data_IF_089586637802
#
_entry.id   IF_089586637802
#
_cell.length_a   1.000
_cell.length_b   1.000
_cell.length_c   1.000
_cell.angle_alpha   90.00
_cell.angle_beta   90.00
_cell.angle_gamma   90.00
#
_symmetry.space_group_name_H-M   'P 1'
#
loop_
_entity.id
_entity.type
_entity.pdbx_description
1 polymer ?
#
# COMPACT_ATOMS: atom_id res chain seq x y z
N UNK A 1 0.81 31.86 30.15
CA UNK A 1 0.42 30.68 31.25
C UNK A 1 1.94 30.02 31.77
N UNK A 2 1.92 29.39 32.75
CA UNK A 2 3.37 28.92 33.36
C UNK A 2 3.02 27.17 32.40
N UNK A 3 3.94 26.40 32.97
CA UNK A 3 3.79 25.19 31.91
C UNK A 3 3.29 24.44 33.07
N UNK A 4 2.56 24.28 34.09
CA UNK A 4 1.84 23.53 35.32
C UNK A 4 0.44 23.86 34.96
N UNK A 5 0.19 24.71 34.59
CA UNK A 5 -0.87 25.76 34.51
C UNK A 5 -1.56 24.93 32.81
N UNK A 6 -0.76 25.02 32.02
CA UNK A 6 -0.68 24.28 30.84
C UNK A 6 -0.74 22.87 30.87
N UNK A 7 -0.32 21.71 31.98
CA UNK A 7 -0.23 20.33 31.62
C UNK A 7 -1.71 20.79 32.14
N UNK A 8 -2.26 20.88 33.15
CA UNK A 8 -3.93 20.84 34.18
C UNK A 8 -4.87 21.25 32.87
N UNK A 9 -4.69 21.95 31.61
CA UNK A 9 -5.88 22.75 31.39
C UNK A 9 -5.96 21.56 30.08
N UNK A 10 -4.74 21.06 29.07
CA UNK A 10 -4.61 20.65 27.83
C UNK A 10 -4.19 19.23 28.04
N UNK A 11 -4.42 18.12 27.69
CA UNK A 11 -4.87 16.81 27.36
C UNK A 11 -3.92 16.41 25.89
N UNK A 12 -3.82 17.41 25.15
CA UNK A 12 -3.18 17.21 23.87
C UNK A 12 -2.38 18.20 23.27
N UNK A 13 -1.46 17.83 22.33
CA UNK A 13 -0.56 18.67 21.86
C UNK A 13 -0.15 18.35 20.50
N UNK A 14 -0.20 19.08 19.50
CA UNK A 14 -0.03 18.52 17.89
C UNK A 14 0.84 19.94 17.50
N UNK A 15 1.95 19.26 17.21
CA UNK A 15 3.04 19.93 16.34
C UNK A 15 3.54 19.45 15.07
N UNK A 16 2.97 20.56 14.54
CA UNK A 16 3.20 19.88 12.80
C UNK A 16 4.82 21.05 12.31
N UNK A 17 5.95 19.90 11.92
CA UNK A 17 7.04 20.50 11.34
C UNK A 17 6.77 20.22 10.30
N UNK A 18 7.51 21.18 9.57
CA UNK A 18 7.68 21.73 7.84
C UNK A 18 8.70 20.83 7.35
N UNK A 19 9.47 20.05 8.54
CA UNK A 19 10.82 18.85 8.18
C UNK A 19 10.13 18.28 8.66
N UNK A 20 10.83 16.83 8.65
CA UNK A 20 10.86 15.25 9.02
C UNK A 20 11.83 15.27 10.12
N UNK A 21 12.28 16.12 10.93
CA UNK A 21 13.57 16.14 11.80
C UNK A 21 12.56 15.79 12.99
N UNK A 22 13.19 15.98 13.96
CA UNK A 22 13.04 15.45 15.59
C UNK A 22 12.83 16.55 16.14
N UNK A 23 12.04 16.82 17.09
CA UNK A 23 11.94 18.29 17.53
C UNK A 23 12.99 17.96 18.75
N UNK A 24 13.15 17.38 18.67
CA UNK A 24 14.86 16.93 20.00
C UNK A 24 15.81 16.90 19.09
N UNK A 25 16.20 16.60 18.02
CA UNK A 25 17.48 16.67 17.37
C UNK A 25 17.91 18.35 16.40
N UNK A 26 19.08 18.43 17.03
CA UNK A 26 19.26 20.01 16.45
C UNK A 26 19.87 19.72 15.01
N UNK A 27 20.36 18.51 14.46
CA UNK A 27 20.89 18.48 13.38
C UNK A 27 19.74 18.46 12.32
N UNK A 28 20.06 19.27 11.36
CA UNK A 28 18.91 19.85 10.03
C UNK A 28 19.56 17.93 9.42
N UNK A 29 18.83 16.98 8.92
CA UNK A 29 18.68 16.23 8.47
C UNK A 29 17.98 16.88 6.83
N UNK A 30 19.08 15.66 5.86
CA UNK A 30 18.28 15.84 4.24
C UNK A 30 17.00 14.89 4.80
N UNK A 31 16.38 15.00 3.64
CA UNK A 31 14.63 13.71 3.85
C UNK A 31 15.27 13.80 2.51
N UNK A 32 14.76 12.26 1.96
CA UNK A 32 13.92 11.53 0.36
C UNK A 32 12.52 11.48 0.54
N UNK A 33 11.82 11.72 -0.05
CA UNK A 33 10.02 11.77 0.28
C UNK A 33 10.04 10.66 -1.18
N UNK A 34 8.95 9.88 -0.66
CA UNK A 34 8.70 8.86 -1.42
C UNK A 34 7.15 9.39 -1.67
N UNK A 35 6.12 8.92 -2.26
CA UNK A 35 4.87 9.27 -2.49
C UNK A 35 4.02 8.49 -3.39
N UNK A 36 2.99 8.02 -2.55
CA UNK A 36 2.04 6.78 -3.49
C UNK A 36 0.76 7.39 -2.87
N UNK A 37 -0.09 6.77 -4.60
CA UNK A 37 -1.69 7.06 -4.07
C UNK A 37 -2.18 6.01 -4.23
N UNK A 38 -3.30 5.89 -3.73
CA UNK A 38 -4.10 4.57 -3.98
C UNK A 38 -5.52 4.72 -3.18
N UNK A 39 -6.42 3.56 -3.17
CA UNK A 39 -7.27 3.58 -2.64
C UNK A 39 -7.67 1.79 -1.88
N UNK A 40 -8.84 2.12 -1.15
CA UNK A 40 -9.45 1.41 -0.81
C UNK A 40 -10.75 1.10 -1.54
N UNK A 41 -11.16 -0.15 -2.58
CA UNK A 41 -12.30 -0.41 -3.39
C UNK A 41 -12.99 -1.53 -2.39
N UNK A 42 -14.56 -2.05 -2.09
CA UNK A 42 -15.36 -2.90 -2.14
C UNK A 42 -15.27 -3.63 -2.79
N UNK A 43 -14.54 -5.28 -2.21
CA UNK A 43 -14.91 -6.37 -2.77
C UNK A 43 -13.87 -6.73 -3.68
N UNK A 44 -12.48 -5.72 -3.69
CA UNK A 44 -11.09 -5.44 -4.40
C UNK A 44 -9.76 -5.71 -3.05
N UNK A 45 -9.61 -3.86 -2.96
CA UNK A 45 -8.82 -3.64 -2.42
C UNK A 45 -9.16 -3.11 -1.07
N UNK A 46 -10.40 -3.11 -0.13
CA UNK A 46 -10.53 -2.99 0.84
C UNK A 46 -11.00 -4.33 1.91
N UNK A 47 -9.59 -4.70 2.15
CA UNK A 47 -9.28 -5.98 3.12
C UNK A 47 -9.26 -5.74 4.18
N UNK A 48 -9.10 -4.30 5.01
CA UNK A 48 -9.21 -4.02 6.43
C UNK A 48 -7.86 -4.42 6.80
N UNK A 49 -7.96 -4.60 8.47
CA UNK A 49 -7.03 -4.74 8.91
C UNK A 49 -6.26 -6.04 9.75
N UNK A 50 -5.03 -6.84 10.23
CA UNK A 50 -4.55 -7.34 9.90
C UNK A 50 -5.30 -9.21 10.91
N UNK A 51 -6.56 -8.02 11.85
CA UNK A 51 -7.56 -9.18 12.55
C UNK A 51 -8.33 -9.94 11.08
N UNK A 52 -8.67 -9.57 10.28
CA UNK A 52 -9.22 -9.65 9.19
C UNK A 52 -8.23 -10.97 8.05
N UNK A 53 -7.67 -11.62 8.65
CA UNK A 53 -6.41 -12.28 7.98
C UNK A 53 -7.18 -12.63 6.65
N UNK A 54 -8.55 -13.43 6.09
CA UNK A 54 -9.30 -13.64 5.21
C UNK A 54 -8.83 -12.76 3.77
N UNK A 55 -9.01 -11.21 4.55
CA UNK A 55 -8.80 -10.27 3.78
C UNK A 55 -8.26 -9.13 3.24
N UNK A 56 -6.90 -9.38 4.59
CA UNK A 56 -5.74 -8.60 4.97
C UNK A 56 -4.71 -8.34 3.52
N UNK A 57 -4.62 -9.36 2.86
CA UNK A 57 -3.71 -9.84 1.97
C UNK A 57 -4.29 -8.47 0.32
N UNK A 58 -5.36 -8.26 0.10
CA UNK A 58 -5.89 -8.07 -0.95
C UNK A 58 -5.80 -6.07 -0.82
N UNK A 59 -5.44 -5.88 0.43
CA UNK A 59 -4.86 -4.12 0.76
C UNK A 59 -4.05 -3.81 -0.01
N UNK A 60 -3.80 -2.22 -0.51
CA UNK A 60 -2.49 -2.61 -1.45
C UNK A 60 -1.44 -2.54 -1.25
N UNK A 61 -0.09 -2.87 -1.93
CA UNK A 61 1.02 -3.40 -0.96
C UNK A 61 2.41 -2.21 -1.85
N UNK A 62 3.29 -1.76 -0.86
CA UNK A 62 4.13 -0.80 -1.05
C UNK A 62 5.63 -1.14 -1.01
N UNK A 63 6.56 -1.55 -1.67
CA UNK A 63 7.60 -2.51 -1.22
C UNK A 63 8.56 -1.17 -1.30
N UNK A 64 9.20 -1.33 -0.21
CA UNK A 64 10.44 -0.22 0.00
C UNK A 64 11.48 -0.70 0.55
N UNK A 65 12.53 -0.21 -0.29
CA UNK A 65 14.19 -0.63 0.18
C UNK A 65 14.88 0.19 0.80
N UNK A 66 15.20 -0.14 1.61
CA UNK A 66 16.29 0.91 2.70
C UNK A 66 17.62 0.13 2.42
N UNK A 67 18.88 1.00 1.33
CA UNK A 67 19.78 0.56 1.27
C UNK A 67 20.96 1.00 2.08
N UNK A 68 21.14 2.66 2.82
CA UNK A 68 22.31 3.17 3.45
C UNK A 68 21.66 3.20 4.67
N UNK A 69 22.06 2.49 5.89
CA UNK A 69 21.74 2.82 7.53
C UNK A 69 22.83 4.54 7.58
N UNK A 70 22.04 4.95 8.68
CA UNK A 70 22.09 6.51 8.95
C UNK A 70 23.78 6.99 9.44
N UNK A 71 24.45 8.26 9.34
CA UNK A 71 25.82 7.89 9.97
C UNK A 71 25.76 7.88 10.95
N UNK A 72 24.90 7.87 11.81
CA UNK A 72 25.03 8.13 13.69
C UNK A 72 24.94 6.98 14.39
N UNK A 73 24.15 5.60 12.91
CA UNK A 73 23.66 4.43 13.51
C UNK A 73 23.78 3.52 12.88
N UNK A 74 23.45 2.39 12.84
CA UNK A 74 23.80 1.11 12.06
C UNK A 74 22.14 0.60 11.32
N UNK A 75 21.39 1.84 11.76
CA UNK A 75 19.57 1.63 11.33
C UNK A 75 19.18 2.96 10.37
N UNK A 76 18.07 2.66 9.68
CA UNK A 76 17.79 3.53 8.60
C UNK A 76 17.10 4.19 9.49
N UNK A 77 16.54 5.69 9.73
CA UNK A 77 15.39 6.52 10.46
C UNK A 77 14.19 6.65 8.68
N UNK A 78 13.05 6.02 9.05
CA UNK A 78 11.88 6.27 8.10
C UNK A 78 10.82 7.15 8.48
N UNK A 79 10.32 7.85 8.42
CA UNK A 79 8.74 8.27 8.80
C UNK A 79 7.66 7.97 7.67
N UNK A 80 6.75 7.30 8.09
CA UNK A 80 5.92 6.67 7.60
C UNK A 80 4.23 7.43 8.01
N UNK A 81 3.83 7.99 6.84
CA UNK A 81 2.39 8.99 6.95
C UNK A 81 1.05 8.28 6.39
N UNK A 82 0.41 7.77 6.27
CA UNK A 82 -1.04 7.49 5.78
C UNK A 82 -1.89 8.65 5.94
N UNK A 83 -2.58 9.30 5.05
CA UNK A 83 -3.55 10.38 4.67
C UNK A 83 -5.21 9.70 4.14
N UNK A 84 -5.98 9.92 4.52
CA UNK A 84 -6.81 9.73 3.92
C UNK A 84 -7.59 10.90 2.80
N UNK A 85 -7.79 10.63 1.92
CA UNK A 85 -8.09 12.09 1.03
C UNK A 85 -10.17 12.79 0.95
N UNK A 86 -10.48 13.63 0.24
CA UNK A 86 -11.65 14.02 0.27
C UNK A 86 -12.79 13.66 0.86
N UNK A 87 -12.64 12.87 2.41
CA UNK A 87 -13.86 12.59 3.12
C UNK A 87 -14.34 14.20 3.61
N UNK A 88 -13.97 15.23 3.69
CA UNK A 88 -14.86 16.19 4.19
C UNK A 88 -16.15 16.77 2.90
N UNK A 89 -16.00 16.14 1.74
CA UNK A 89 -16.86 16.42 0.98
C UNK A 89 -17.98 15.22 0.96
N UNK A 90 -17.81 14.12 1.40
CA UNK A 90 -18.34 13.03 1.37
C UNK A 90 -19.54 13.15 3.14
N UNK A 91 -19.17 14.44 3.89
CA UNK A 91 -19.70 14.68 5.13
C UNK A 91 -21.17 15.13 5.10
N UNK A 92 -21.42 15.60 3.48
CA UNK A 92 -22.87 15.97 3.47
C UNK A 92 -23.68 14.90 3.06
N UNK A 93 -23.18 13.19 3.13
CA UNK A 93 -23.55 11.96 2.69
C UNK A 93 -23.80 11.33 4.09
N UNK A 94 -23.31 11.68 5.42
CA UNK A 94 -23.04 10.67 6.53
C UNK A 94 -21.79 10.52 6.85
N UNK A 95 -20.59 10.42 5.68
CA UNK A 95 -19.41 9.45 5.66
C UNK A 95 -18.55 11.00 6.44
N UNK A 96 -17.69 10.17 7.57
CA UNK A 96 -16.95 10.55 8.28
C UNK A 96 -15.66 10.31 7.90
N UNK A 97 -14.41 10.67 9.04
CA UNK A 97 -13.21 9.90 8.74
C UNK A 97 -13.13 8.26 8.96
N UNK A 98 -12.42 7.53 7.91
CA UNK A 98 -12.26 6.15 8.51
C UNK A 98 -11.19 6.11 9.23
N UNK A 99 -11.57 4.51 10.31
CA UNK A 99 -10.71 4.81 10.91
C UNK A 99 -9.01 3.96 10.22
N UNK A 100 -8.08 4.03 10.27
CA UNK A 100 -7.02 3.70 9.11
C UNK A 100 -5.59 3.59 10.14
N UNK A 101 -4.97 2.72 9.40
CA UNK A 101 -3.62 2.46 10.48
C UNK A 101 -2.91 1.76 8.60
N UNK A 102 -1.45 1.53 9.18
CA UNK A 102 -0.24 0.54 8.65
C UNK A 102 0.11 -0.54 8.89
N UNK A 103 0.77 -1.30 8.40
CA UNK A 103 1.65 -2.51 8.89
C UNK A 103 2.98 -2.31 7.83
N UNK A 104 4.14 -2.70 8.49
CA UNK A 104 5.52 -3.14 7.28
C UNK A 104 5.96 -4.45 8.22
N UNK A 105 6.06 -5.45 6.92
CA UNK A 105 6.98 -6.65 6.67
C UNK A 105 8.28 -6.61 6.09
N UNK A 106 8.81 -7.41 6.36
CA UNK A 106 10.06 -7.92 5.24
C UNK A 106 9.33 -8.27 4.49
N UNK A 107 10.04 -7.99 3.42
CA UNK A 107 9.61 -8.24 1.87
C UNK A 107 10.20 -9.48 1.42
N UNK A 108 9.20 -10.36 0.72
CA UNK A 108 9.57 -11.74 0.22
C UNK A 108 10.80 -10.75 -1.20
N UNK A 109 11.63 -11.81 -1.18
CA UNK A 109 12.53 -11.18 -3.14
C UNK A 109 11.68 -11.78 -3.86
N UNK A 110 11.15 -12.46 -4.34
CA UNK A 110 10.48 -12.59 -5.57
C UNK A 110 9.05 -12.71 -6.19
N UNK A 111 8.21 -11.78 -4.68
CA UNK A 111 6.81 -11.76 -5.18
C UNK A 111 6.33 -10.50 -5.39
N UNK A 112 5.62 -10.25 -6.33
CA UNK A 112 4.68 -9.26 -7.22
C UNK A 112 4.24 -8.38 -6.17
N UNK A 113 3.11 -9.21 -5.52
CA UNK A 113 2.42 -9.16 -4.60
C UNK A 113 2.34 -10.16 -3.05
N UNK A 114 2.23 -10.13 -2.21
CA UNK A 114 2.57 -10.70 -1.25
C UNK A 114 1.08 -11.84 -0.53
N UNK A 115 1.09 -12.90 -0.96
CA UNK A 115 -0.36 -13.56 -1.20
C UNK A 115 -0.63 -13.78 0.69
N UNK A 116 -2.24 -14.33 1.06
CA UNK A 116 -2.48 -14.70 2.37
C UNK A 116 -1.55 -15.19 2.95
N UNK A 117 -1.06 -16.88 2.66
CA UNK A 117 -0.01 -17.33 3.87
C UNK A 117 1.05 -16.44 4.10
N UNK A 118 1.66 -15.47 3.50
CA UNK A 118 3.25 -14.76 3.65
C UNK A 118 2.50 -14.19 5.02
N UNK A 119 1.48 -13.28 5.18
CA UNK A 119 0.71 -12.36 6.34
C UNK A 119 0.10 -13.25 7.62
N UNK A 120 0.05 -14.58 7.18
CA UNK A 120 -0.16 -15.85 8.09
C UNK A 120 0.89 -16.31 9.05
N UNK A 121 1.79 -16.21 8.44
CA UNK A 121 3.17 -16.87 9.02
C UNK A 121 4.45 -16.07 9.56
N UNK A 122 4.33 -14.36 8.59
CA UNK A 122 4.82 -13.48 9.06
C UNK A 122 4.30 -12.65 9.94
N UNK A 123 5.03 -11.98 11.11
CA UNK A 123 5.12 -11.08 11.92
C UNK A 123 5.58 -9.65 11.46
N UNK A 124 4.99 -8.57 11.67
CA UNK A 124 4.98 -7.54 11.15
C UNK A 124 5.97 -7.14 12.04
N UNK A 125 7.19 -6.46 11.22
CA UNK A 125 8.33 -5.55 11.88
C UNK A 125 8.13 -4.04 12.58
N UNK A 126 7.28 -3.35 11.77
CA UNK A 126 6.50 -2.43 12.31
C UNK A 126 5.00 -2.00 11.96
N UNK A 127 4.68 -1.28 12.66
CA UNK A 127 3.19 -0.60 12.62
C UNK A 127 2.80 0.25 12.87
N UNK A 128 1.83 1.12 12.92
CA UNK A 128 0.81 2.01 13.32
C UNK A 128 0.85 1.63 14.60
N UNK A 129 0.59 1.72 15.79
CA UNK A 129 0.41 1.82 17.56
C UNK A 129 -0.39 2.17 17.58
N UNK A 130 -1.82 2.72 17.08
CA UNK A 130 -3.31 2.73 17.00
C UNK A 130 -3.81 2.55 15.81
N UNK A 131 -4.62 2.14 15.39
CA UNK A 131 -5.69 2.60 13.83
C UNK A 131 -6.90 4.02 14.69
N UNK A 132 -6.63 5.04 14.28
CA UNK A 132 -7.20 6.22 14.52
C UNK A 132 -8.56 7.09 13.28
N UNK A 133 -9.11 7.43 13.95
CA UNK A 133 -10.01 7.84 13.00
C UNK A 133 -9.61 9.27 12.68
N UNK A 134 -8.38 9.98 12.18
CA UNK A 134 -7.68 11.03 11.91
C UNK A 134 -7.87 11.11 10.86
N UNK A 135 -7.37 12.19 9.97
CA UNK A 135 -7.27 12.22 8.43
C UNK A 135 -5.66 11.79 8.13
N UNK A 136 -4.96 11.96 8.83
CA UNK A 136 -3.51 11.37 8.95
C UNK A 136 -3.27 10.59 10.04
N UNK A 137 -2.45 9.22 9.44
CA UNK A 137 -1.54 8.70 10.53
C UNK A 137 -0.41 8.71 9.98
N UNK A 138 0.77 9.27 11.40
CA UNK A 138 2.15 9.12 10.97
C UNK A 138 3.19 8.30 12.02
N UNK A 139 3.77 7.93 11.95
CA UNK A 139 5.12 7.23 12.83
C UNK A 139 6.12 7.49 12.29
N UNK A 140 7.03 7.30 13.02
CA UNK A 140 8.54 7.18 13.19
C UNK A 140 9.24 5.98 13.70
N UNK A 141 9.90 5.02 12.51
CA UNK A 141 10.71 4.29 12.59
C UNK A 141 12.02 3.73 12.16
N UNK A 142 12.45 3.45 13.41
CA UNK A 142 14.19 3.36 12.87
C UNK A 142 14.57 1.39 12.34
N UNK A 143 14.76 1.12 11.48
CA UNK A 143 14.62 -0.01 10.92
C UNK A 143 16.00 -0.32 10.38
N UNK A 144 16.58 -1.77 10.38
CA UNK A 144 17.45 -1.95 9.92
C UNK A 144 17.60 -2.07 8.57
N UNK A 145 18.88 -1.80 7.62
CA UNK A 145 19.10 -1.67 6.19
C UNK A 145 18.03 -3.79 5.10
N UNK A 146 17.49 -3.19 4.22
CA UNK A 146 16.72 -4.40 4.10
C UNK A 146 14.99 -4.03 2.97
N UNK A 147 14.86 -4.87 2.82
CA UNK A 147 13.53 -4.51 1.83
C UNK A 147 12.18 -5.09 2.87
N UNK A 148 10.99 -3.92 2.88
CA UNK A 148 10.19 -4.14 3.89
C UNK A 148 8.64 -3.91 2.78
N UNK A 149 7.96 -4.55 3.24
CA UNK A 149 6.31 -4.46 2.49
C UNK A 149 5.39 -3.74 3.80
N UNK A 150 5.50 -2.27 3.03
CA UNK A 150 3.95 -1.31 3.54
C UNK A 150 2.63 -2.03 2.85
N UNK A 151 1.44 -1.79 4.39
CA UNK A 151 0.51 -2.12 3.56
C UNK A 151 -0.56 -1.25 4.28
N UNK A 152 -0.90 -0.17 3.42
CA UNK A 152 -1.78 1.02 4.51
C UNK A 152 -3.13 -0.05 4.47
N UNK A 153 -4.10 0.08 5.79
CA UNK A 153 -5.41 -0.24 5.44
C UNK A 153 -6.17 0.68 6.40
N UNK A 154 -7.58 0.23 6.10
CA UNK A 154 -8.43 0.65 6.96
C UNK A 154 -9.00 -0.76 8.11
N UNK A 155 -9.64 -0.31 9.39
CA UNK A 155 -9.74 -1.09 10.34
C UNK A 155 -10.60 -2.37 9.72
N UNK A 156 -11.70 -1.76 9.59
CA UNK A 156 -13.12 -2.84 9.01
C UNK A 156 -12.39 -3.22 7.57
N UNK A 157 -12.62 -4.55 7.17
CA UNK A 157 -12.67 -4.69 5.44
C UNK A 157 -13.85 -4.02 4.70
N UNK A 158 -14.25 -3.73 3.44
CA UNK A 158 -14.89 -3.45 3.07
C UNK A 158 -15.56 -1.78 2.64
N UNK A 159 -14.72 -0.86 3.53
CA UNK A 159 -14.34 0.39 3.52
C UNK A 159 -13.97 1.23 2.76
N UNK A 160 -14.62 2.24 2.06
CA UNK A 160 -14.16 3.08 1.17
C UNK A 160 -13.18 4.07 1.36
N UNK A 161 -12.55 4.59 0.45
CA UNK A 161 -11.49 5.91 0.43
C UNK A 161 -10.13 5.70 -0.08
N UNK A 162 -9.95 6.96 -0.68
CA UNK A 162 -8.68 6.83 -1.19
C UNK A 162 -7.78 7.52 -0.57
N UNK A 163 -6.27 7.35 -0.53
CA UNK A 163 -5.59 7.49 0.60
C UNK A 163 -4.19 8.12 -0.35
N UNK A 164 -2.97 8.30 0.35
CA UNK A 164 -1.86 8.92 0.35
C UNK A 164 -0.92 8.65 1.29
N UNK A 165 -0.44 8.07 0.77
CA UNK A 165 1.34 7.34 1.64
C UNK A 165 2.53 8.17 1.58
N UNK A 166 2.72 8.93 2.51
CA UNK A 166 4.40 9.96 2.07
C UNK A 166 5.30 8.36 3.15
N UNK A 167 6.53 8.73 2.32
CA UNK A 167 7.97 7.81 3.27
C UNK A 167 9.01 8.88 3.33
N UNK A 168 9.36 9.21 3.93
CA UNK A 168 10.51 9.56 4.24
C UNK A 168 11.39 8.91 5.18
N UNK A 169 13.06 9.00 4.24
CA UNK A 169 13.84 8.89 4.82
C UNK A 169 15.20 9.46 4.66
N UNK A 170 15.97 9.19 5.51
CA UNK A 170 17.44 10.24 5.69
C UNK A 170 18.24 10.10 4.47
N UNK A 171 18.22 8.41 4.04
CA UNK A 171 19.45 7.95 3.07
C UNK A 171 18.12 7.84 1.72
N UNK A 172 19.11 7.35 0.55
CA UNK A 172 18.28 7.37 -0.45
C UNK A 172 17.70 5.96 -0.35
N UNK A 173 15.97 6.16 -0.58
CA UNK A 173 15.48 4.56 -0.50
C UNK A 173 14.81 4.59 -1.82
N UNK A 174 14.45 3.72 -2.13
CA UNK A 174 14.00 3.13 -3.57
C UNK A 174 12.65 2.68 -2.93
N UNK A 175 10.86 2.95 -3.73
CA UNK A 175 9.70 2.42 -3.12
C UNK A 175 9.16 2.50 -4.51
N UNK A 176 8.41 1.02 -4.43
CA UNK A 176 7.67 0.83 -5.94
C UNK A 176 6.57 0.42 -5.07
N UNK A 177 5.23 0.48 -6.48
CA UNK A 177 4.05 -0.01 -5.87
C UNK A 177 3.97 -1.44 -6.70
N UNK A 178 3.38 -2.00 -5.75
CA UNK A 178 3.46 -3.71 -6.18
C UNK A 178 1.83 -4.05 -6.54
N UNK A 179 2.18 -4.85 -7.79
CA UNK A 179 0.89 -4.97 -8.52
C UNK A 179 0.56 -4.44 -9.74
N UNK A 180 1.44 -3.31 -10.14
CA UNK A 180 1.26 -2.59 -11.32
C UNK A 180 1.55 -3.05 -13.10
N UNK A 181 2.38 -4.48 -12.59
CA UNK A 181 2.61 -4.70 -14.18
C UNK A 181 1.65 -5.86 -14.77
N UNK A 182 1.08 -4.73 -15.69
CA UNK A 182 -0.42 -5.49 -16.19
C UNK A 182 0.40 -6.63 -17.36
N UNK A 183 0.50 -7.97 -17.32
CA UNK A 183 0.89 -8.60 -18.04
C UNK A 183 -0.20 -10.07 -18.05
N UNK A 184 -0.05 -10.58 -19.53
CA UNK A 184 -0.83 -11.34 -20.05
C UNK A 184 -0.17 -12.54 -20.55
N UNK A 185 0.12 -13.30 -20.20
CA UNK A 185 1.02 -14.61 -20.33
C UNK A 185 -0.33 -15.54 -21.32
N UNK A 186 -0.95 -15.46 -22.31
CA UNK A 186 -1.73 -16.12 -23.14
C UNK A 186 -1.20 -17.10 -24.28
N UNK A 187 -1.43 -18.34 -24.23
CA UNK A 187 -0.64 -18.88 -25.21
C UNK A 187 -1.14 -18.35 -26.32
N UNK A 188 -0.54 -18.36 -27.20
CA UNK A 188 -0.70 -18.27 -29.14
C UNK A 188 -1.49 -18.95 -29.44
N UNK A 189 -2.34 -18.19 -30.34
CA UNK A 189 -3.41 -19.06 -30.68
C UNK A 189 -2.91 -20.30 -31.75
N UNK A 190 -3.16 -21.43 -32.01
CA UNK A 190 -2.74 -22.47 -32.46
C UNK A 190 -2.81 -22.03 -33.88
N UNK A 191 -2.06 -22.32 -34.52
CA UNK A 191 -2.05 -21.75 -36.47
C UNK A 191 -2.99 -22.89 -37.00
N UNK A 192 -4.18 -22.18 -37.95
CA UNK A 192 -5.29 -23.13 -38.45
C UNK A 192 -4.80 -24.41 -39.28
N UNK A 193 -4.94 -25.31 -38.80
CA UNK A 193 -5.04 -26.57 -39.39
C UNK A 193 -5.37 -26.58 -41.13
N UNK A 194 -4.14 -26.97 -41.98
CA UNK A 194 -4.43 -26.82 -43.62
C UNK A 194 -5.65 -27.60 -43.88
N UNK A 195 -6.76 -27.10 -44.79
CA UNK A 195 -7.98 -27.58 -45.38
C UNK A 195 -7.83 -29.35 -45.63
N UNK A 196 -7.02 -29.94 -45.64
CA UNK A 196 -6.11 -31.28 -45.80
C UNK A 196 -6.21 -32.11 -44.29
N UNK A 197 -5.97 -31.36 -43.70
CA UNK A 197 -5.85 -32.18 -42.05
C UNK A 197 -6.70 -31.77 -41.16
N UNK A 198 -7.65 -30.58 -41.42
CA UNK A 198 -9.21 -30.23 -40.92
C UNK A 198 -9.85 -31.53 -40.66
N UNK A 199 -10.22 -31.62 -39.17
CA UNK A 199 -11.07 -32.23 -38.48
C UNK A 199 -12.57 -32.13 -39.08
N UNK A 200 -13.23 -33.04 -38.68
CA UNK A 200 -14.45 -32.88 -38.95
C UNK A 200 -15.55 -31.86 -38.33
N UNK A 201 -15.05 -31.40 -37.24
CA UNK A 201 -15.74 -30.04 -36.49
C UNK A 201 -14.68 -28.91 -36.74
N UNK A 202 -13.43 -28.73 -37.55
CA UNK A 202 -13.36 -27.46 -38.28
C UNK A 202 -13.46 -27.60 -39.64
N UNK A 203 -14.16 -28.48 -39.92
CA UNK A 203 -14.61 -28.46 -41.11
C UNK A 203 -16.24 -27.40 -41.38
N UNK A 204 -17.24 -28.41 -40.10
CA UNK A 204 -18.28 -28.18 -40.08
C UNK A 204 -17.86 -26.40 -39.20
N UNK A 205 -17.27 -25.89 -38.49
CA UNK A 205 -16.68 -24.42 -38.20
C UNK A 205 -16.45 -23.31 -39.65
N UNK A 206 -15.89 -23.91 -40.60
CA UNK A 206 -15.62 -23.21 -41.62
C UNK A 206 -16.37 -22.95 -42.50
N UNK A 207 -17.63 -24.04 -42.72
CA UNK A 207 -18.68 -23.85 -43.62
C UNK A 207 -19.75 -22.71 -42.66
N UNK A 208 -19.73 -22.95 -41.43
CA UNK A 208 -20.73 -22.02 -40.41
C UNK A 208 -20.04 -20.58 -40.83
N UNK A 209 -18.73 -20.66 -40.90
CA UNK A 209 -18.22 -19.24 -41.12
C UNK A 209 -18.22 -18.55 -42.22
N UNK A 210 -18.18 -19.53 -43.58
CA UNK A 210 -18.75 -19.24 -44.80
C UNK A 210 -19.83 -18.87 -44.83
N UNK A 211 -20.87 -19.22 -43.94
CA UNK A 211 -22.17 -19.00 -44.31
C UNK A 211 -22.69 -17.76 -43.35
N UNK A 212 -22.09 -17.39 -42.70
CA UNK A 212 -22.26 -15.78 -41.64
C UNK A 212 -21.31 -14.73 -42.34
N UNK A 213 -19.91 -15.37 -42.76
CA UNK A 213 -19.51 -14.00 -43.44
C UNK A 213 -19.89 -13.24 -44.63
N UNK A 214 -20.48 -14.02 -45.33
CA UNK A 214 -21.17 -13.33 -46.74
C UNK A 214 -19.93 -12.61 -47.44
N UNK A 215 -20.59 -13.13 -48.91
CA UNK A 215 -19.52 -12.53 -49.46
C UNK A 215 -18.92 -11.19 -49.46
#
# INVERSE_FOLDING_TARGET
MEFDDFKRNYDKVEICNMTPDSLTDDTKRHWEVSLFEGNWIRGSTAGGCRNFIDTFWTNPQFKLQLEDADDDDDVCSVVIALMQKNRRKLRKEGQDMETIGFAVYEAPEDEDQAGKDFFRYHASKARSRTYINLREVAERFTLPPGKYLLVPTTFQPHHEADFLVRIFSEKKATALEMGSNVDADLPDPPTPSPPEEETDEEKGLRRLFDQLAGD
#
